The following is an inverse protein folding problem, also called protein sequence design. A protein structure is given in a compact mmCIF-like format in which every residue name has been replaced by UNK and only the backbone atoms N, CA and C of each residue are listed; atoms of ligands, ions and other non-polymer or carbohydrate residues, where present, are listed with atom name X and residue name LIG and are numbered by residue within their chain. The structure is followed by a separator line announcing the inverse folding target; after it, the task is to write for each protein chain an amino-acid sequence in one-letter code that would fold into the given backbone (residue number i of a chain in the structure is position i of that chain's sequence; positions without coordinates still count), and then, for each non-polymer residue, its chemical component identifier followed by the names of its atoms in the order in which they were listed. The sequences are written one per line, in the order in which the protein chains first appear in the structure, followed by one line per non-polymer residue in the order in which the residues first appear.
data_IF_324934742241
#
_entry.id   IF_324934742241
#
_cell.length_a   1.000
_cell.length_b   1.000
_cell.length_c   1.000
_cell.angle_alpha   90.00
_cell.angle_beta   90.00
_cell.angle_gamma   90.00
#
_symmetry.space_group_name_H-M   'P 1'
#
loop_
_entity.id
_entity.type
_entity.pdbx_description
1 polymer ?
#
# COMPACT_ATOMS: atom_id res chain seq x y z
N UNK A 1 -26.96 -17.17 -10.42
CA UNK A 1 -25.60 -16.80 -9.47
C UNK A 1 -25.14 -15.40 -9.71
N UNK A 2 -25.94 -14.21 -8.81
CA UNK A 2 -25.46 -12.90 -9.12
C UNK A 2 -23.92 -12.89 -8.47
N UNK A 3 -23.19 -12.71 -9.39
CA UNK A 3 -21.92 -12.35 -8.57
C UNK A 3 -21.89 -10.90 -8.41
N UNK A 4 -22.60 -10.33 -7.49
CA UNK A 4 -22.57 -8.80 -6.67
C UNK A 4 -20.93 -8.15 -6.78
N UNK A 5 -20.83 -7.86 -7.35
CA UNK A 5 -19.45 -7.39 -7.43
C UNK A 5 -19.55 -6.31 -6.29
N UNK A 6 -18.40 -6.33 -5.24
CA UNK A 6 -18.60 -5.59 -4.11
C UNK A 6 -18.14 -4.21 -4.68
N UNK A 7 -19.32 -3.14 -4.01
CA UNK A 7 -18.83 -1.86 -4.15
C UNK A 7 -17.89 -1.71 -3.60
N UNK A 8 -16.62 -1.53 -4.32
CA UNK A 8 -15.66 -0.55 -3.59
C UNK A 8 -15.70 -0.11 -2.38
N UNK A 9 -15.27 0.04 -1.70
CA UNK A 9 -15.26 1.40 -0.89
C UNK A 9 -14.14 2.67 -0.55
N UNK A 10 -14.86 3.89 0.07
CA UNK A 10 -14.61 5.13 -1.31
C UNK A 10 -12.72 5.19 -0.21
N UNK A 11 -12.31 4.76 0.34
CA UNK A 11 -10.97 4.34 0.96
C UNK A 11 -10.01 3.42 0.46
N UNK A 12 -10.71 2.51 -0.04
CA UNK A 12 -10.18 1.88 -1.40
C UNK A 12 -9.71 2.64 -2.43
N UNK A 13 -11.02 3.20 -2.90
CA UNK A 13 -10.70 4.10 -4.19
C UNK A 13 -9.24 4.93 -4.00
N UNK A 14 -9.25 6.08 -2.65
CA UNK A 14 -8.42 6.73 -2.25
C UNK A 14 -7.14 6.06 -2.71
N UNK A 15 -7.02 4.89 -2.13
CA UNK A 15 -5.77 4.59 -1.77
C UNK A 15 -5.09 3.47 -3.15
N UNK A 16 -6.33 3.25 -4.51
CA UNK A 16 -5.87 3.26 -5.47
C UNK A 16 -5.79 4.47 -6.48
N UNK A 17 -6.33 5.37 -6.34
CA UNK A 17 -5.67 6.56 -6.48
C UNK A 17 -4.55 7.40 -6.13
N UNK A 18 -4.20 7.09 -4.86
CA UNK A 18 -2.77 7.76 -4.29
C UNK A 18 -1.97 6.75 -4.71
N UNK A 19 -2.38 5.46 -5.16
CA UNK A 19 -0.98 4.40 -5.62
C UNK A 19 -0.54 5.09 -6.70
N UNK A 20 -1.62 4.80 -7.54
CA UNK A 20 -1.36 5.33 -8.98
C UNK A 20 -0.70 6.12 -9.31
N UNK A 21 -1.11 7.70 -8.93
CA UNK A 21 -0.49 9.00 -8.57
C UNK A 21 1.20 8.46 -7.96
N UNK A 22 1.08 8.38 -6.96
CA UNK A 22 2.33 7.70 -6.65
C UNK A 22 3.78 7.14 -7.37
N UNK A 23 3.27 5.90 -8.26
CA UNK A 23 3.83 5.17 -9.52
C UNK A 23 4.39 6.01 -10.59
N UNK A 24 3.34 7.12 -10.99
CA UNK A 24 3.89 8.36 -11.76
C UNK A 24 4.44 9.27 -11.19
N UNK A 25 5.09 9.35 -10.16
CA UNK A 25 5.77 10.82 -9.92
C UNK A 25 7.37 10.86 -10.33
N UNK A 26 7.65 11.63 -10.62
CA UNK A 26 8.91 11.23 -11.38
C UNK A 26 10.19 11.76 -10.51
N UNK A 27 10.12 11.84 -9.14
CA UNK A 27 10.98 12.36 -8.34
C UNK A 27 11.30 11.13 -7.36
N UNK A 28 10.61 9.98 -7.48
CA UNK A 28 10.35 8.85 -6.80
C UNK A 28 11.89 7.80 -7.07
N UNK A 29 12.45 7.26 -6.71
CA UNK A 29 13.47 6.42 -6.59
C UNK A 29 13.20 5.02 -7.54
N UNK A 30 13.72 4.15 -8.65
CA UNK A 30 13.37 2.91 -9.29
C UNK A 30 12.93 1.64 -8.27
N UNK A 31 13.60 1.79 -6.64
CA UNK A 31 13.20 0.75 -5.85
C UNK A 31 11.86 1.51 -5.53
N UNK A 32 11.52 2.58 -4.58
CA UNK A 32 10.10 3.02 -4.57
C UNK A 32 9.05 2.74 -5.77
N UNK A 33 9.35 3.28 -7.00
CA UNK A 33 8.51 2.81 -7.62
C UNK A 33 7.85 1.31 -8.48
N UNK A 34 9.33 0.61 -8.23
CA UNK A 34 8.64 -0.91 -8.17
C UNK A 34 7.80 -1.27 -7.09
N UNK A 35 7.83 -1.20 -5.90
CA UNK A 35 7.30 -1.38 -4.74
C UNK A 35 5.90 -0.79 -5.25
N UNK A 36 5.50 0.44 -5.95
CA UNK A 36 4.16 0.70 -6.17
C UNK A 36 3.72 -0.01 -7.01
N UNK A 37 4.18 -0.52 -8.26
CA UNK A 37 3.80 -1.16 -9.34
C UNK A 37 3.87 -2.21 -8.91
N UNK A 38 4.26 -3.50 -7.65
CA UNK A 38 3.96 -4.12 -7.34
C UNK A 38 2.64 -4.50 -6.40
N UNK A 39 2.47 -3.21 -5.65
CA UNK A 39 1.12 -2.90 -5.44
C UNK A 39 0.48 -3.17 -5.99
N UNK A 40 0.11 -2.16 -7.63
CA UNK A 40 -0.82 -1.74 -8.85
C UNK A 40 -0.72 -3.71 -9.14
N UNK A 41 -0.05 -4.33 -9.20
CA UNK A 41 -0.18 -5.65 -9.84
C UNK A 41 -0.87 -6.69 -8.60
N UNK A 42 -0.54 -6.49 -7.50
CA UNK A 42 -1.13 -7.23 -6.56
C UNK A 42 -2.77 -6.97 -6.06
N UNK A 43 -3.34 -5.72 -6.49
CA UNK A 43 -4.15 -4.69 -6.42
C UNK A 43 -5.21 -5.39 -7.79
N UNK A 44 -4.67 -5.49 -8.78
CA UNK A 44 -5.14 -6.05 -10.25
C UNK A 44 -5.64 -7.16 -10.09
N UNK A 45 -5.22 -7.76 -9.38
CA UNK A 45 -5.09 -9.52 -9.03
C UNK A 45 -6.06 -9.87 -8.01
N UNK A 46 -6.94 -8.56 -7.89
CA UNK A 46 -8.05 -8.53 -6.69
C UNK A 46 -7.41 -9.37 -5.32
N UNK A 47 -6.55 -9.25 -5.08
CA UNK A 47 -5.60 -9.23 -3.55
C UNK A 47 -6.50 -8.47 -2.43
N UNK A 48 -6.83 -8.90 -1.54
CA UNK A 48 -7.70 -8.03 0.02
C UNK A 48 -6.85 -6.60 0.03
N UNK A 49 -7.32 -5.31 -0.19
CA UNK A 49 -6.74 -4.29 -0.19
C UNK A 49 -6.28 -3.89 1.10
N UNK A 50 -6.73 -4.25 2.10
CA UNK A 50 -5.50 -3.71 3.17
C UNK A 50 -4.46 -4.76 3.15
N UNK A 51 -4.61 -5.75 2.63
CA UNK A 51 -3.42 -6.74 2.84
C UNK A 51 -2.19 -5.72 1.75
N UNK A 52 -2.77 -5.60 0.58
CA UNK A 52 -2.30 -4.77 -0.51
C UNK A 52 -1.58 -3.52 0.55
N UNK A 53 -2.35 -2.73 0.56
CA UNK A 53 -1.86 -1.60 1.73
C UNK A 53 -0.39 -1.69 3.12
N UNK A 54 -1.14 -2.68 3.66
CA UNK A 54 -0.70 -3.06 4.65
C UNK A 54 1.25 -4.17 4.46
N UNK A 55 1.07 -4.50 3.40
CA UNK A 55 2.28 -5.65 2.46
C UNK A 55 3.14 -3.71 1.92
N UNK A 56 2.64 -2.70 1.27
CA UNK A 56 3.17 -1.60 0.45
C UNK A 56 3.65 -0.98 2.22
N UNK A 57 3.11 -0.50 3.03
CA UNK A 57 3.06 0.43 4.22
C UNK A 57 4.62 0.04 5.02
N UNK A 58 4.30 -1.50 4.85
CA UNK A 58 5.83 -2.59 5.58
C UNK A 58 7.01 -2.23 4.68
N UNK A 59 6.89 -2.35 3.27
CA UNK A 59 7.77 -2.53 2.09
C UNK A 59 8.67 -1.13 2.16
N UNK A 60 7.86 0.13 2.39
CA UNK A 60 7.89 1.60 2.15
C UNK A 60 8.89 1.67 3.57
N UNK A 61 8.65 1.36 4.56
CA UNK A 61 9.00 1.52 6.10
C UNK A 61 10.42 0.22 6.29
N UNK A 62 11.03 -0.57 5.34
CA UNK A 62 12.17 -0.72 5.23
C UNK A 62 13.12 -0.24 4.70
N UNK A 63 12.42 0.28 3.40
CA UNK A 63 13.19 1.08 2.14
C UNK A 63 13.92 1.84 3.13
N UNK A 64 13.00 2.64 3.82
CA UNK A 64 13.16 4.14 4.75
C UNK A 64 14.72 3.75 5.82
N UNK A 65 14.09 2.52 6.53
CA UNK A 65 15.34 2.17 7.14
C UNK A 65 17.09 1.75 6.38
N UNK A 66 16.85 1.04 5.43
CA UNK A 66 17.73 0.27 4.44
C UNK A 66 18.51 1.83 3.68
N UNK A 67 17.55 2.80 2.94
CA UNK A 67 18.29 3.45 2.17
C UNK A 67 17.63 5.12 1.98
N UNK A 68 16.64 5.15 3.09
CA UNK A 68 16.12 6.39 2.70
C UNK A 68 14.65 6.14 1.71
N UNK A 69 13.73 7.44 2.20
CA UNK A 69 12.34 7.33 1.38
C UNK A 69 12.70 9.18 0.32
N UNK A 70 12.38 8.81 -1.08
CA UNK A 70 12.25 10.55 -1.43
C UNK A 70 11.20 11.15 -0.68
N UNK A 71 11.26 12.32 -1.14
CA UNK A 71 9.95 12.95 -0.36
C UNK A 71 8.95 12.94 -0.87
N UNK A 72 8.34 12.49 -1.84
CA UNK A 72 7.37 11.89 -2.52
C UNK A 72 6.53 10.83 -1.54
N UNK A 73 8.06 9.51 -1.60
CA UNK A 73 7.61 8.32 -0.91
C UNK A 73 7.34 8.66 0.37
N UNK A 74 7.83 9.36 1.40
CA UNK A 74 7.63 9.43 2.71
C UNK A 74 5.93 10.11 2.38
N UNK A 75 5.63 11.14 1.78
CA UNK A 75 4.57 11.57 1.63
C UNK A 75 3.36 10.91 1.22
N UNK A 76 3.33 10.17 0.11
CA UNK A 76 3.10 8.67 -0.05
C UNK A 76 2.41 7.80 1.34
N UNK A 77 3.87 7.26 1.92
CA UNK A 77 3.70 6.51 3.29
C UNK A 77 2.87 6.75 4.11
N UNK A 78 3.02 8.12 4.23
CA UNK A 78 1.58 9.18 5.48
C UNK A 78 0.36 8.86 4.93
N UNK A 79 0.23 8.99 3.80
CA UNK A 79 -0.86 8.81 3.58
C UNK A 79 -1.42 7.78 3.64
N UNK A 80 -1.04 6.52 3.60
CA UNK A 80 -1.14 5.29 4.35
C UNK A 80 -1.97 4.63 5.65
N UNK A 81 -1.54 5.31 6.85
CA UNK A 81 -1.79 5.29 7.54
C UNK A 81 -3.41 5.68 8.05
N UNK A 82 -4.00 6.45 7.69
CA UNK A 82 -5.30 6.94 8.36
C UNK A 82 -6.53 6.21 7.30
N UNK A 83 -5.72 5.41 5.72
CA UNK A 83 -6.43 4.52 4.90
C UNK A 83 -6.75 3.16 5.66
N UNK A 84 -5.55 2.55 6.55
CA UNK A 84 -5.20 1.39 7.46
C UNK A 84 -6.10 1.29 8.47
N UNK A 85 -5.98 2.13 9.04
CA UNK A 85 -7.11 2.61 10.20
C UNK A 85 -8.37 2.82 9.79
N UNK A 86 -9.12 3.23 8.51
CA UNK A 86 -10.62 3.05 8.68
C UNK A 86 -10.79 2.15 7.59
N UNK A 87 -9.66 1.19 7.54
CA UNK A 87 -10.30 0.11 6.72
C UNK A 87 -10.21 -1.69 7.65
N UNK A 88 -9.17 -0.91 8.82
CA UNK A 88 -9.26 -2.43 9.47
C UNK A 88 -10.31 -2.64 10.23
N UNK A 89 -10.72 -3.79 10.57
CA UNK A 89 -11.87 -4.13 11.46
C UNK A 89 -11.64 -3.52 13.15
N UNK A 90 -12.25 -3.38 13.74
CA UNK A 90 -12.36 -3.25 15.13
C UNK A 90 -11.66 -4.65 15.94
N UNK A 91 -10.88 -4.69 16.95
CA UNK A 91 -10.16 -5.93 17.47
C UNK A 91 -9.09 -6.80 16.80
N UNK A 92 -8.83 -5.55 15.35
CA UNK A 92 -7.98 -6.11 14.53
C UNK A 92 -6.17 -6.01 15.26
N UNK A 93 -5.10 -6.90 15.51
CA UNK A 93 -4.02 -6.53 16.27
C UNK A 93 -3.11 -5.66 15.10
N UNK A 94 -2.94 -4.70 14.83
CA UNK A 94 -1.98 -3.96 13.99
C UNK A 94 -0.90 -4.16 13.51
N UNK A 95 0.15 -4.35 14.90
CA UNK A 95 1.52 -4.68 14.92
C UNK A 95 2.05 -5.62 14.35
N UNK A 96 0.99 -6.94 14.32
CA UNK A 96 1.31 -8.35 13.85
C UNK A 96 1.76 -8.10 12.19
N UNK A 97 0.67 -7.79 11.26
CA UNK A 97 0.51 -7.33 10.36
C UNK A 97 1.63 -6.75 9.70
N UNK A 98 2.73 -5.80 9.83
CA UNK A 98 3.63 -5.02 9.67
C UNK A 98 5.04 -6.00 9.31
N UNK A 99 5.04 -7.12 10.44
CA UNK A 99 6.67 -7.62 10.52
C UNK A 99 6.75 -8.87 9.27
N UNK A 100 5.48 -9.28 8.54
CA UNK A 100 6.04 -10.40 8.04
C UNK A 100 5.74 -10.40 6.31
N UNK A 101 5.70 -8.89 5.70
CA UNK A 101 5.14 -8.92 4.36
C UNK A 101 6.49 -8.02 3.87
N UNK A 102 7.13 -8.19 3.09
CA UNK A 102 7.87 -6.94 1.93
C UNK A 102 7.53 -7.23 0.56
N UNK A 103 7.91 -6.52 -0.59
CA UNK A 103 7.80 -6.63 -1.95
C UNK A 103 9.42 -7.14 -2.29
N UNK A 104 9.86 -6.07 -1.89
CA UNK A 104 11.88 -6.06 -2.39
C UNK A 104 12.39 -7.32 -1.53
N UNK A 105 12.37 -7.10 -0.58
CA UNK A 105 13.54 -8.64 0.31
C UNK A 105 12.63 -10.16 0.57
N UNK A 106 12.64 -10.64 0.33
CA UNK A 106 12.51 -12.09 1.02
C UNK A 106 13.11 -12.53 1.86
#
# INVERSE_FOLDING_TARGET
MFTSRKKMNEEEQKFIETLYNFVLHPNITDRERKIGLMAKKDFEKGKYPLSVINKTSSSLQQEALKNGLSDEASTFYKTLSPIITKLSPIGLNRGSMLFNQNYLDD
#
